data_IF_699340195652
#
_entry.id   IF_699340195652
#
_cell.length_a   1.000
_cell.length_b   1.000
_cell.length_c   1.000
_cell.angle_alpha   90.00
_cell.angle_beta   90.00
_cell.angle_gamma   90.00
#
_symmetry.space_group_name_H-M   'P 1'
#
loop_
_entity.id
_entity.type
_entity.pdbx_description
1 polymer ?
#
# COMPACT_ATOMS: atom_id res chain seq x y z
N UNK A 1 -1.41 -13.56 -33.58
CA UNK A 1 -1.51 -12.87 -32.76
C UNK A 1 -2.27 -13.34 -31.33
N UNK A 2 -2.01 -14.53 -30.90
CA UNK A 2 -2.57 -15.08 -29.89
C UNK A 2 -1.37 -15.74 -28.77
N UNK A 3 -0.44 -15.98 -28.75
CA UNK A 3 0.65 -16.74 -27.84
C UNK A 3 1.63 -15.08 -27.34
N UNK A 4 1.68 -14.00 -28.14
CA UNK A 4 2.09 -12.79 -26.87
C UNK A 4 1.29 -12.59 -25.66
N UNK A 5 -0.10 -13.14 -25.30
CA UNK A 5 -0.42 -12.91 -24.31
C UNK A 5 0.81 -14.52 -23.14
N UNK A 6 0.85 -15.07 -23.57
CA UNK A 6 1.75 -16.12 -22.40
C UNK A 6 2.62 -15.41 -22.19
N UNK A 7 3.25 -14.31 -23.18
CA UNK A 7 4.32 -13.69 -22.17
C UNK A 7 4.74 -12.68 -21.16
N UNK A 8 3.00 -12.15 -20.86
CA UNK A 8 2.53 -11.32 -19.86
C UNK A 8 2.16 -11.83 -18.61
N UNK A 9 2.46 -13.34 -18.42
CA UNK A 9 1.91 -14.54 -16.82
C UNK A 9 3.63 -14.70 -16.65
N UNK A 10 4.86 -14.44 -16.94
CA UNK A 10 5.70 -15.21 -16.48
C UNK A 10 6.50 -13.14 -15.74
N UNK A 11 5.59 -12.35 -15.92
CA UNK A 11 6.67 -11.33 -15.53
C UNK A 11 6.34 -10.71 -14.28
N UNK A 12 6.23 -11.39 -13.08
CA UNK A 12 5.83 -10.71 -12.02
C UNK A 12 7.10 -11.42 -10.62
N UNK A 13 8.24 -12.26 -10.82
CA UNK A 13 9.12 -12.87 -9.61
C UNK A 13 10.24 -12.24 -9.79
N UNK A 14 11.03 -12.33 -11.37
CA UNK A 14 12.62 -11.91 -11.01
C UNK A 14 12.65 -11.23 -11.76
N UNK A 15 13.15 -9.83 -11.84
CA UNK A 15 12.98 -8.55 -12.91
C UNK A 15 14.28 -8.28 -12.29
N UNK A 16 15.39 -8.76 -12.90
CA UNK A 16 16.84 -8.19 -12.98
C UNK A 16 17.16 -7.48 -14.46
N UNK A 17 16.65 -5.51 -14.76
CA UNK A 17 16.77 -5.32 -15.29
C UNK A 17 18.05 -4.48 -16.09
N UNK A 18 18.67 -5.35 -17.23
CA UNK A 18 20.39 -4.87 -17.04
C UNK A 18 19.99 -3.57 -17.96
N UNK A 19 20.63 -2.59 -17.95
CA UNK A 19 20.35 -0.92 -18.13
C UNK A 19 21.96 -1.76 -18.97
N UNK A 20 22.09 -1.01 -20.59
CA UNK A 20 23.37 -0.77 -21.20
C UNK A 20 24.46 -0.28 -20.49
N UNK A 21 25.06 -0.34 -19.63
CA UNK A 21 25.51 0.27 -18.71
C UNK A 21 26.59 -0.60 -17.92
N UNK A 22 26.14 -2.29 -17.30
CA UNK A 22 26.65 -2.73 -16.35
C UNK A 22 26.21 -2.58 -14.73
N UNK A 23 25.68 -1.53 -15.17
CA UNK A 23 24.81 -1.16 -13.31
C UNK A 23 23.68 -1.91 -12.86
N UNK A 24 24.16 -3.15 -11.98
CA UNK A 24 23.44 -4.35 -11.18
C UNK A 24 22.53 -3.72 -10.18
N UNK A 25 21.55 -3.04 -10.38
CA UNK A 25 20.91 -2.42 -8.76
C UNK A 25 20.38 -3.91 -8.72
N UNK A 26 20.56 -4.08 -7.31
CA UNK A 26 20.34 -5.02 -6.31
C UNK A 26 18.91 -3.74 -5.58
N UNK A 27 17.44 -4.92 -6.42
CA UNK A 27 16.30 -4.35 -5.55
C UNK A 27 16.18 -4.63 -4.77
N UNK A 28 16.57 -4.35 -3.31
CA UNK A 28 16.55 -5.18 -1.90
C UNK A 28 14.92 -4.97 -1.97
N UNK A 29 14.24 -6.36 -1.39
CA UNK A 29 12.86 -6.51 -1.82
C UNK A 29 12.67 -6.14 -0.42
N UNK A 30 12.82 -4.86 0.07
CA UNK A 30 12.36 -4.73 1.30
C UNK A 30 10.35 -4.24 1.03
N UNK A 31 9.29 -5.31 1.43
CA UNK A 31 8.44 -5.30 1.15
C UNK A 31 7.88 -4.04 2.28
N UNK A 32 7.10 -3.17 1.93
CA UNK A 32 6.85 -1.65 2.13
C UNK A 32 6.09 -2.24 3.40
N UNK A 33 6.56 -1.52 4.57
CA UNK A 33 5.68 -1.74 5.70
C UNK A 33 4.02 -1.90 6.08
N UNK A 34 3.51 -2.53 6.18
CA UNK A 34 1.93 -2.37 6.30
C UNK A 34 1.21 -1.87 7.76
N UNK A 35 0.25 -0.99 7.67
CA UNK A 35 -0.44 -0.54 8.33
C UNK A 35 -2.03 -0.91 7.91
N UNK A 36 -2.59 -1.80 8.64
CA UNK A 36 -4.09 -2.04 8.51
C UNK A 36 -4.80 -1.08 9.33
N UNK A 37 -5.76 -0.91 8.80
CA UNK A 37 -6.76 -0.01 8.82
C UNK A 37 -7.85 -0.14 9.23
N UNK A 38 -8.72 -0.06 10.81
CA UNK A 38 -9.56 -0.79 11.21
C UNK A 38 -10.62 0.75 11.57
N UNK A 39 -12.13 0.13 11.61
CA UNK A 39 -12.79 1.17 11.59
C UNK A 39 -13.64 1.41 13.10
N UNK A 40 -12.83 1.00 14.19
CA UNK A 40 -13.02 0.90 15.79
C UNK A 40 -11.85 1.97 16.19
N UNK A 41 -10.96 2.57 15.71
CA UNK A 41 -9.28 2.78 16.52
C UNK A 41 -9.67 4.32 16.03
N UNK A 42 -9.48 5.39 17.00
CA UNK A 42 -9.30 6.55 16.81
C UNK A 42 -8.52 6.97 14.96
N UNK A 43 -8.41 7.49 14.51
CA UNK A 43 -7.94 7.86 12.58
C UNK A 43 -6.45 8.29 13.68
N UNK A 44 -6.33 9.10 14.69
CA UNK A 44 -5.00 9.73 14.60
C UNK A 44 -4.11 8.23 15.13
N UNK A 45 -4.18 7.56 15.49
CA UNK A 45 -3.56 5.88 16.52
C UNK A 45 -3.05 5.92 14.90
N UNK A 46 -3.73 5.63 13.65
CA UNK A 46 -3.13 5.17 12.36
C UNK A 46 -2.10 6.25 11.88
N UNK A 47 -2.50 7.43 12.32
CA UNK A 47 -1.44 8.43 11.82
C UNK A 47 -0.26 8.19 12.45
N UNK A 48 -0.58 8.58 13.98
CA UNK A 48 0.55 8.05 14.75
C UNK A 48 1.82 7.07 14.12
N UNK A 49 1.23 5.88 13.72
CA UNK A 49 1.66 4.50 13.35
C UNK A 49 2.57 5.29 12.20
N UNK A 50 2.09 5.73 10.74
CA UNK A 50 2.24 6.05 9.77
C UNK A 50 3.64 6.97 10.28
N UNK A 51 3.48 8.09 10.93
CA UNK A 51 4.74 9.10 11.00
C UNK A 51 5.57 8.20 11.54
N UNK A 52 5.49 7.38 13.00
CA UNK A 52 6.22 6.25 13.51
C UNK A 52 7.23 5.47 12.75
N UNK A 53 6.82 4.99 11.21
CA UNK A 53 7.72 4.18 9.98
C UNK A 53 8.23 4.52 9.39
N UNK A 54 7.84 6.26 9.32
CA UNK A 54 8.65 7.20 8.34
C UNK A 54 10.07 7.66 9.28
N UNK A 55 9.57 7.89 11.04
CA UNK A 55 11.12 8.63 11.04
C UNK A 55 11.59 7.15 11.88
N UNK A 56 10.90 5.75 11.43
CA UNK A 56 12.18 4.68 11.80
C UNK A 56 13.44 4.49 10.09
N UNK A 57 12.82 5.51 9.12
CA UNK A 57 13.80 5.73 8.14
C UNK A 57 12.69 4.74 6.62
N UNK A 58 11.80 4.20 6.96
CA UNK A 58 11.10 3.66 5.95
C UNK A 58 10.80 4.63 5.24
N UNK A 59 10.92 4.46 3.56
CA UNK A 59 10.59 5.56 2.48
C UNK A 59 9.25 5.43 1.78
N UNK A 60 8.43 4.07 2.09
CA UNK A 60 7.28 3.36 1.93
C UNK A 60 6.44 2.72 2.85
N UNK A 61 5.80 3.07 2.83
CA UNK A 61 4.55 2.68 3.42
C UNK A 61 3.29 1.82 2.56
N UNK A 62 2.54 0.90 2.99
CA UNK A 62 1.53 0.46 2.50
C UNK A 62 0.59 0.44 3.74
N UNK A 63 -0.64 1.52 3.33
CA UNK A 63 -2.01 1.21 4.25
C UNK A 63 -3.15 0.28 3.51
N UNK A 64 -3.69 -0.62 4.46
CA UNK A 64 -4.86 -1.38 3.72
C UNK A 64 -5.82 -1.52 4.26
N UNK A 65 -6.90 -1.07 4.00
CA UNK A 65 -8.50 -0.94 4.03
C UNK A 65 -9.22 -1.83 3.54
N UNK A 66 -10.65 -2.39 4.70
CA UNK A 66 -11.83 -2.67 3.94
C UNK A 66 -13.15 -2.35 4.56
N UNK A 67 -14.02 -2.10 3.62
CA UNK A 67 -15.42 -1.73 3.43
C UNK A 67 -14.99 -0.75 4.22
N UNK A 68 -16.14 -0.05 5.86
CA UNK A 68 -15.88 1.15 6.05
C UNK A 68 -14.78 1.65 6.96
N UNK A 69 -13.96 0.99 7.00
CA UNK A 69 -12.40 0.91 7.66
C UNK A 69 -12.21 2.32 6.09
N UNK A 70 -12.32 2.02 4.99
CA UNK A 70 -12.03 3.00 3.72
C UNK A 70 -11.36 4.26 4.01
N UNK A 71 -12.75 4.64 4.64
CA UNK A 71 -13.01 6.09 4.78
C UNK A 71 -12.07 6.61 5.89
N UNK A 72 -11.88 5.60 6.67
CA UNK A 72 -10.66 5.80 8.08
C UNK A 72 -9.36 6.10 7.50
N UNK A 73 -9.27 5.12 6.06
CA UNK A 73 -8.03 5.38 5.90
C UNK A 73 -7.77 6.32 4.77
N UNK A 74 -8.70 6.70 3.90
CA UNK A 74 -8.51 8.33 3.47
C UNK A 74 -8.56 9.16 4.25
N UNK A 75 -8.89 9.17 5.37
CA UNK A 75 -8.49 10.12 6.65
C UNK A 75 -7.43 10.28 7.25
N UNK A 76 -6.80 9.08 7.11
CA UNK A 76 -5.73 9.28 7.61
C UNK A 76 -4.57 9.81 6.64
N UNK A 77 -4.85 9.72 5.79
CA UNK A 77 -3.48 9.97 4.67
C UNK A 77 -3.79 11.57 4.29
N UNK A 78 -5.30 12.22 4.61
CA UNK A 78 -5.27 13.80 4.27
C UNK A 78 -4.45 14.21 5.65
N UNK A 79 -4.94 13.82 6.92
CA UNK A 79 -4.29 14.59 8.14
C UNK A 79 -3.07 14.06 8.43
N UNK A 80 -2.77 12.75 8.10
CA UNK A 80 -0.93 12.87 7.54
C UNK A 80 -0.44 13.77 6.73
N UNK A 81 -0.79 13.48 5.75
CA UNK A 81 -0.36 14.88 4.74
C UNK A 81 -0.69 16.63 4.90
N UNK A 82 -1.67 16.88 5.52
CA UNK A 82 -2.03 17.84 5.53
C UNK A 82 -1.42 18.91 6.88
N UNK A 83 -1.41 17.59 8.17
CA UNK A 83 -1.17 18.55 9.16
C UNK A 83 0.58 17.84 9.52
N UNK A 84 1.19 16.97 8.93
CA UNK A 84 2.44 16.00 9.74
C UNK A 84 3.73 15.76 8.76
N UNK A 85 2.86 15.68 7.90
CA UNK A 85 4.10 15.27 6.58
C UNK A 85 3.81 15.71 5.52
N UNK A 86 3.87 16.72 4.68
CA UNK A 86 3.59 17.73 3.52
C UNK A 86 4.32 17.05 2.39
N UNK A 87 5.25 16.13 2.82
CA UNK A 87 6.32 15.76 1.54
C UNK A 87 5.82 13.93 1.48
N UNK A 88 4.87 13.67 2.17
CA UNK A 88 4.07 12.45 1.60
C UNK A 88 3.89 12.78 0.78
N UNK A 89 4.02 11.41 -0.41
CA UNK A 89 2.78 11.02 -1.42
C UNK A 89 1.76 10.16 -1.92
N UNK A 90 1.06 9.78 -2.58
CA UNK A 90 -0.03 8.51 -2.63
C UNK A 90 1.40 8.13 -4.13
N UNK A 91 1.74 6.68 -3.91
CA UNK A 91 2.29 6.38 -5.19
C UNK A 91 1.98 5.79 -6.07
N UNK A 92 1.30 4.81 -5.05
CA UNK A 92 -0.09 4.00 -5.95
C UNK A 92 -1.37 3.51 -5.12
N UNK A 93 -2.62 3.41 -5.31
CA UNK A 93 -3.82 2.83 -4.97
C UNK A 93 -4.62 2.23 -5.74
N UNK A 94 -5.17 1.17 -5.41
CA UNK A 94 -5.26 -0.53 -5.47
C UNK A 94 -6.65 -0.80 -4.80
N UNK A 95 -7.76 -0.49 -5.52
CA UNK A 95 -9.13 -0.93 -5.04
C UNK A 95 -9.51 -2.52 -5.44
N UNK A 96 -9.96 -3.26 -4.77
CA UNK A 96 -10.28 -5.18 -4.93
C UNK A 96 -11.28 -5.29 -4.07
N UNK A 97 -11.78 -6.73 -3.86
CA UNK A 97 -12.86 -6.66 -3.73
C UNK A 97 -12.50 -8.08 -2.78
N UNK A 98 -12.49 -8.54 -1.12
CA UNK A 98 -12.14 -9.51 -0.53
C UNK A 98 -13.54 -10.67 -0.34
N UNK A 99 -13.39 -11.43 0.19
CA UNK A 99 -14.38 -12.32 0.62
C UNK A 99 -14.07 -12.44 1.89
N UNK A 100 -15.13 -12.24 2.98
CA UNK A 100 -15.01 -11.99 4.49
C UNK A 100 -16.48 -13.00 5.11
N UNK A 101 -16.17 -13.97 6.00
CA UNK A 101 -17.22 -14.71 6.00
C UNK A 101 -17.30 -14.11 7.43
N UNK A 102 -19.21 -14.34 7.66
CA UNK A 102 -19.99 -13.30 8.46
C UNK A 102 -19.93 -13.67 9.86
N UNK A 103 -20.69 -13.51 10.75
CA UNK A 103 -20.91 -14.51 12.03
C UNK A 103 -21.94 -15.44 11.88
N UNK A 104 -22.45 -15.32 10.84
CA UNK A 104 -23.15 -15.90 10.79
C UNK A 104 -23.03 -17.12 9.71
N UNK A 105 -21.85 -17.31 9.62
CA UNK A 105 -21.27 -18.35 8.48
C UNK A 105 -21.16 -18.14 6.81
N UNK A 106 -22.07 -17.19 6.81
CA UNK A 106 -22.21 -16.56 5.28
C UNK A 106 -21.27 -15.89 4.78
N UNK A 107 -20.73 -15.89 3.60
CA UNK A 107 -19.44 -15.54 2.51
C UNK A 107 -20.16 -14.19 2.54
N UNK A 108 -19.71 -12.84 2.52
CA UNK A 108 -20.33 -11.93 1.61
C UNK A 108 -18.96 -10.96 0.76
N UNK A 109 -19.08 -10.03 0.13
CA UNK A 109 -18.04 -9.47 -0.75
C UNK A 109 -17.86 -8.30 0.58
N UNK A 110 -16.80 -7.88 0.49
CA UNK A 110 -16.67 -6.55 1.06
C UNK A 110 -15.28 -5.43 0.21
N UNK A 111 -15.45 -4.61 -0.05
CA UNK A 111 -14.58 -3.27 -0.67
C UNK A 111 -13.07 -3.45 -0.09
N UNK A 112 -12.13 -3.00 -0.55
CA UNK A 112 -10.65 -3.38 -0.37
C UNK A 112 -9.87 -2.42 -1.25
N UNK A 113 -9.52 -1.41 -0.23
CA UNK A 113 -8.37 -0.43 -0.33
C UNK A 113 -6.98 -0.56 0.22
N UNK A 114 -6.09 -0.54 -0.59
CA UNK A 114 -4.39 -0.46 -0.51
C UNK A 114 -3.95 0.76 -1.54
N UNK A 115 -3.34 1.82 -0.24
CA UNK A 115 -2.58 2.50 -0.64
C UNK A 115 -1.03 2.44 -0.50
N UNK A 116 -0.56 2.84 -1.40
CA UNK A 116 0.89 3.09 -1.13
C UNK A 116 1.54 4.75 -1.22
N UNK A 117 1.81 5.04 0.15
CA UNK A 117 2.71 6.01 0.46
C UNK A 117 4.16 6.12 0.64
N UNK A 118 5.04 7.24 -0.30
CA UNK A 118 6.21 7.31 -0.44
C UNK A 118 6.05 8.97 0.24
N UNK A 119 7.63 8.77 0.74
CA UNK A 119 7.99 10.01 1.16
C UNK A 119 9.22 10.70 0.40
N UNK A 120 8.27 11.85 -0.10
CA UNK A 120 10.24 12.69 -1.31
C UNK A 120 10.81 13.33 -0.68
N UNK A 121 11.94 12.88 -0.64
CA UNK A 121 13.13 13.34 0.07
C UNK A 121 13.39 14.77 -0.65
N UNK A 122 13.34 15.98 -0.23
CA UNK A 122 13.74 17.10 -0.92
C UNK A 122 15.53 17.06 -0.66
#
# INVERSE_FOLDING_TARGET
MREAENLVVAAYSHIIFILPHGVRVKMGLSQPKLVIVGASKPVLNYVTACITLFNKGEQRIRLRARGRAINVAVEVVQILRSKFMEDVVIDAANIDGDVVVGKDGVPFRVAVLELELARKRR
#
